data_IF_513515757852
#
_entry.id   IF_513515757852
#
_cell.length_a   1.000
_cell.length_b   1.000
_cell.length_c   1.000
_cell.angle_alpha   90.00
_cell.angle_beta   90.00
_cell.angle_gamma   90.00
#
_symmetry.space_group_name_H-M   'P 1'
#
loop_
_entity.id
_entity.type
_entity.pdbx_description
1 polymer ?
#
# COMPACT_ATOMS: atom_id res chain seq x y z
N UNK A 1 -9.86 19.49 -21.41
CA UNK A 1 -9.99 17.94 -22.10
C UNK A 1 -8.96 17.06 -21.99
N UNK A 2 -9.31 15.97 -20.84
CA UNK A 2 -8.62 14.57 -21.23
C UNK A 2 -9.66 13.83 -21.99
N UNK A 3 -9.09 13.28 -23.08
CA UNK A 3 -10.63 11.93 -23.23
C UNK A 3 -10.04 10.71 -22.79
N UNK A 4 -10.37 9.76 -21.44
CA UNK A 4 -10.15 9.10 -21.07
C UNK A 4 -11.52 8.18 -21.10
N UNK A 5 -11.33 7.51 -22.75
CA UNK A 5 -12.46 6.29 -22.62
C UNK A 5 -13.12 5.78 -21.59
N UNK A 6 -14.31 5.46 -21.25
CA UNK A 6 -14.72 4.40 -20.18
C UNK A 6 -14.76 3.02 -21.09
N UNK A 7 -13.17 2.54 -20.90
CA UNK A 7 -13.63 1.28 -21.10
C UNK A 7 -13.95 0.96 -19.58
N UNK A 8 -15.02 0.72 -18.84
CA UNK A 8 -15.87 -0.08 -17.87
C UNK A 8 -15.28 -1.68 -18.66
N UNK A 9 -14.08 -1.86 -18.36
CA UNK A 9 -13.76 -3.41 -17.80
C UNK A 9 -14.90 -4.14 -16.88
N UNK A 10 -15.94 -4.53 -17.19
CA UNK A 10 -17.25 -5.26 -16.16
C UNK A 10 -16.17 -5.85 -15.01
N UNK A 11 -17.08 -5.63 -14.36
CA UNK A 11 -16.22 -6.23 -12.99
C UNK A 11 -16.70 -7.90 -13.58
N UNK A 12 -15.43 -8.29 -13.35
CA UNK A 12 -15.41 -10.00 -13.98
C UNK A 12 -16.51 -10.71 -12.90
N UNK A 13 -17.39 -11.22 -13.74
CA UNK A 13 -18.43 -12.35 -12.87
C UNK A 13 -17.89 -13.39 -12.05
N UNK A 14 -17.87 -13.60 -10.98
CA UNK A 14 -17.58 -13.99 -9.53
C UNK A 14 -17.00 -15.32 -10.10
N UNK A 15 -17.94 -15.92 -11.04
CA UNK A 15 -17.22 -17.12 -11.88
C UNK A 15 -15.50 -17.05 -12.60
N UNK A 16 -16.27 -15.87 -13.59
CA UNK A 16 -14.84 -15.82 -14.34
C UNK A 16 -13.88 -15.20 -14.00
N UNK A 17 -13.42 -14.37 -12.44
CA UNK A 17 -12.57 -13.76 -11.91
C UNK A 17 -11.39 -16.01 -11.40
N UNK A 18 -12.54 -16.21 -10.74
CA UNK A 18 -11.98 -17.47 -10.29
C UNK A 18 -11.79 -18.26 -11.76
N UNK A 19 -12.30 -18.63 -12.28
CA UNK A 19 -11.58 -19.20 -13.40
C UNK A 19 -10.77 -18.58 -14.18
N UNK A 20 -10.45 -17.51 -14.50
CA UNK A 20 -9.19 -16.33 -14.75
C UNK A 20 -7.79 -17.12 -13.76
N UNK A 21 -8.31 -16.76 -12.29
CA UNK A 21 -7.22 -16.82 -11.54
C UNK A 21 -6.88 -18.39 -11.61
N UNK A 22 -7.76 -19.01 -11.59
CA UNK A 22 -6.72 -20.58 -11.89
C UNK A 22 -6.57 -20.77 -13.04
N UNK A 23 -7.13 -20.37 -14.17
CA UNK A 23 -6.39 -20.24 -15.84
C UNK A 23 -5.07 -19.82 -15.81
N UNK A 24 -4.73 -19.07 -15.23
CA UNK A 24 -3.22 -18.80 -14.87
C UNK A 24 -2.23 -19.35 -14.32
N UNK A 25 -2.98 -20.47 -13.58
CA UNK A 25 -2.10 -21.36 -12.68
C UNK A 25 -1.75 -22.80 -13.48
N UNK A 26 -2.31 -22.95 -14.21
CA UNK A 26 -2.06 -24.25 -15.25
C UNK A 26 -2.25 -25.29 -14.41
N UNK A 27 -3.61 -26.04 -13.99
CA UNK A 27 -3.21 -27.51 -13.58
C UNK A 27 -3.25 -28.22 -15.39
N UNK A 28 -2.18 -29.11 -15.67
CA UNK A 28 -2.78 -29.59 -16.52
C UNK A 28 -3.69 -30.56 -16.74
N UNK A 29 -4.41 -30.73 -17.81
CA UNK A 29 -5.84 -31.08 -18.41
C UNK A 29 -6.03 -32.40 -17.85
N UNK A 30 -4.76 -33.21 -17.26
CA UNK A 30 -5.41 -34.54 -16.94
C UNK A 30 -5.89 -35.25 -15.47
N UNK A 31 -6.52 -33.95 -14.76
CA UNK A 31 -6.68 -34.70 -13.31
C UNK A 31 -8.08 -33.74 -13.23
N UNK A 32 -8.85 -34.44 -14.08
CA UNK A 32 -10.86 -33.80 -14.01
C UNK A 32 -11.33 -34.18 -12.51
N UNK A 33 -10.62 -35.06 -11.59
CA UNK A 33 -11.12 -35.28 -10.22
C UNK A 33 -10.70 -34.31 -9.11
N UNK A 34 -9.22 -33.79 -9.80
CA UNK A 34 -8.99 -32.84 -8.56
C UNK A 34 -9.66 -31.69 -8.47
N UNK A 35 -9.92 -31.40 -10.26
CA UNK A 35 -10.58 -30.03 -10.38
C UNK A 35 -11.95 -30.00 -10.08
N UNK A 36 -12.67 -31.18 -10.18
CA UNK A 36 -14.06 -30.73 -9.49
C UNK A 36 -13.92 -31.31 -8.01
N UNK A 37 -12.70 -31.23 -7.36
CA UNK A 37 -13.24 -31.79 -5.51
C UNK A 37 -12.57 -30.64 -5.27
N UNK A 38 -11.80 -29.19 -6.11
CA UNK A 38 -11.75 -28.13 -5.86
C UNK A 38 -12.94 -27.44 -5.85
N UNK A 39 -13.95 -27.34 -7.28
CA UNK A 39 -15.14 -26.54 -7.52
C UNK A 39 -15.90 -26.95 -6.75
N UNK A 40 -15.97 -27.86 -5.81
CA UNK A 40 -16.87 -28.43 -5.14
C UNK A 40 -17.03 -27.99 -3.48
N UNK A 41 -15.49 -27.36 -3.17
CA UNK A 41 -14.64 -27.04 -1.98
C UNK A 41 -15.12 -25.43 -2.37
N UNK A 42 -15.04 -24.92 -3.50
CA UNK A 42 -14.92 -23.40 -4.01
C UNK A 42 -16.74 -22.97 -3.50
N UNK A 43 -17.76 -24.19 -4.09
CA UNK A 43 -19.17 -23.74 -4.05
C UNK A 43 -19.59 -23.68 -2.75
N UNK A 44 -18.96 -25.03 -1.91
CA UNK A 44 -19.20 -24.97 -0.26
C UNK A 44 -19.20 -23.83 0.53
N UNK A 45 -17.64 -23.02 -0.04
CA UNK A 45 -17.63 -22.00 0.81
C UNK A 45 -17.85 -20.65 -0.04
N UNK A 46 -18.56 -20.79 -0.83
CA UNK A 46 -19.59 -19.48 -1.71
C UNK A 46 -20.57 -19.97 -0.73
N UNK A 47 -21.12 -20.75 0.01
CA UNK A 47 -22.65 -20.82 0.35
C UNK A 47 -22.54 -20.96 1.87
N UNK A 48 -21.30 -20.88 2.54
CA UNK A 48 -21.39 -20.89 4.28
C UNK A 48 -20.37 -19.62 4.14
N UNK A 49 -21.01 -18.81 4.63
CA UNK A 49 -20.52 -17.48 5.30
C UNK A 49 -19.10 -17.03 5.98
N UNK A 50 -18.79 -18.25 7.20
CA UNK A 50 -17.78 -18.27 8.18
C UNK A 50 -16.97 -19.45 7.65
N UNK A 51 -15.82 -19.56 7.43
CA UNK A 51 -14.91 -20.67 7.49
C UNK A 51 -13.89 -20.32 8.38
N UNK A 52 -13.33 -21.06 8.98
CA UNK A 52 -11.96 -21.13 9.60
C UNK A 52 -10.88 -21.62 8.93
N UNK A 53 -9.49 -21.42 8.62
CA UNK A 53 -8.47 -22.07 8.02
C UNK A 53 -8.23 -23.34 8.10
N UNK A 54 -8.51 -23.56 9.70
CA UNK A 54 -8.89 -25.31 9.86
C UNK A 54 -9.38 -25.72 9.16
N UNK A 55 -10.72 -25.57 9.21
CA UNK A 55 -11.69 -26.23 8.40
C UNK A 55 -11.65 -26.32 7.33
N UNK A 56 -11.29 -25.34 6.32
CA UNK A 56 -10.84 -25.43 5.51
C UNK A 56 -9.36 -26.41 4.67
N UNK A 57 -8.44 -26.46 5.40
CA UNK A 57 -7.59 -27.20 5.36
C UNK A 57 -7.78 -29.07 5.73
N UNK A 58 -9.14 -29.05 7.04
CA UNK A 58 -9.38 -30.25 7.03
C UNK A 58 -10.45 -30.94 5.81
N UNK A 59 -11.11 -30.07 5.32
CA UNK A 59 -11.93 -30.15 3.63
C UNK A 59 -11.43 -30.24 2.96
N UNK A 60 -10.03 -29.87 2.23
CA UNK A 60 -9.63 -29.93 0.78
C UNK A 60 -8.32 -31.49 1.25
N UNK A 61 -8.01 -31.44 2.82
CA UNK A 61 -7.39 -33.01 3.25
C UNK A 61 -8.15 -34.36 2.71
N UNK A 62 -9.75 -34.01 2.84
CA UNK A 62 -10.55 -35.23 2.81
C UNK A 62 -10.37 -35.57 1.30
N UNK A 63 -10.51 -34.62 0.43
CA UNK A 63 -10.71 -34.96 -1.10
C UNK A 63 -9.20 -34.96 -1.51
N UNK A 64 -8.16 -35.73 -0.69
CA UNK A 64 -6.96 -36.29 -0.95
C UNK A 64 -6.28 -35.29 -2.02
N UNK A 65 -6.67 -34.28 -1.73
CA UNK A 65 -5.69 -32.92 -2.84
C UNK A 65 -4.16 -32.83 -2.10
N UNK A 66 -2.98 -32.64 -3.34
CA UNK A 66 -1.80 -32.33 -3.03
C UNK A 66 -1.43 -31.20 -2.56
N UNK A 67 -0.27 -31.38 -1.28
CA UNK A 67 0.06 -30.27 -0.69
C UNK A 67 0.05 -28.81 -1.59
N UNK A 68 0.56 -28.97 -2.65
CA UNK A 68 0.82 -27.34 -3.93
C UNK A 68 -0.72 -26.84 -3.45
N UNK A 69 -1.43 -27.98 -3.88
CA UNK A 69 -2.53 -27.71 -4.50
C UNK A 69 -3.88 -27.22 -3.17
N UNK A 70 -3.28 -27.97 -2.07
CA UNK A 70 -4.06 -27.46 -0.98
C UNK A 70 -3.51 -25.90 -0.49
N UNK A 71 -2.14 -25.44 -0.79
CA UNK A 71 -2.09 -23.59 -0.97
C UNK A 71 -2.33 -23.07 -1.71
N UNK A 72 -2.58 -23.45 -2.93
CA UNK A 72 -3.58 -22.76 -4.03
C UNK A 72 -4.74 -22.40 -3.46
N UNK A 73 -5.48 -23.36 -3.39
CA UNK A 73 -6.69 -23.62 -2.80
C UNK A 73 -7.12 -22.13 -1.90
N UNK A 74 -5.93 -22.47 -0.73
CA UNK A 74 -6.23 -21.74 0.41
C UNK A 74 -6.10 -19.72 0.02
N UNK A 75 -4.71 -19.54 -0.76
CA UNK A 75 -4.90 -18.28 -1.52
C UNK A 75 -6.32 -17.86 -2.36
N UNK A 76 -6.80 -18.62 -2.80
CA UNK A 76 -8.31 -18.32 -3.67
C UNK A 76 -8.85 -18.39 -2.34
N UNK A 77 -9.86 -18.84 -1.48
CA UNK A 77 -9.89 -18.58 -0.29
C UNK A 77 -10.05 -17.46 0.57
N UNK A 78 -8.66 -17.07 0.89
CA UNK A 78 -8.05 -16.04 1.59
C UNK A 78 -8.75 -14.69 0.55
N UNK A 79 -7.75 -14.62 -0.74
CA UNK A 79 -8.81 -13.32 -1.62
C UNK A 79 -9.76 -13.12 -1.72
N UNK A 80 -11.08 -14.45 -2.05
CA UNK A 80 -12.00 -14.25 -1.75
C UNK A 80 -13.05 -13.64 -0.75
N UNK A 81 -12.21 -13.83 0.83
CA UNK A 81 -12.81 -13.45 1.81
C UNK A 81 -12.41 -12.28 1.77
N UNK A 82 -10.98 -11.94 1.34
CA UNK A 82 -10.28 -10.36 1.32
C UNK A 82 -11.57 -9.52 0.72
N UNK A 83 -12.03 -10.27 -0.42
CA UNK A 83 -12.76 -9.65 -1.34
C UNK A 83 -14.04 -9.38 -1.00
N UNK A 84 -14.68 -10.34 -0.30
CA UNK A 84 -16.08 -10.10 0.59
C UNK A 84 -16.10 -8.96 1.77
N UNK A 85 -14.38 -8.98 2.63
CA UNK A 85 -14.71 -7.72 3.44
C UNK A 85 -14.51 -6.46 2.78
N UNK A 86 -13.42 -6.44 1.67
CA UNK A 86 -13.72 -5.13 0.54
C UNK A 86 -15.03 -4.40 0.10
N UNK A 87 -16.03 -5.58 -0.17
CA UNK A 87 -17.23 -5.68 -0.54
C UNK A 87 -17.82 -4.71 0.04
N UNK A 88 -18.23 -5.69 1.54
CA UNK A 88 -18.63 -5.18 2.61
C UNK A 88 -18.42 -3.60 3.60
N UNK A 89 -16.99 -3.31 3.45
CA UNK A 89 -16.03 -1.92 3.78
C UNK A 89 -16.97 -0.84 2.09
N UNK A 90 -16.89 -1.39 0.92
CA UNK A 90 -17.29 -0.62 0.24
C UNK A 90 -18.81 -0.24 0.49
N UNK A 91 -19.61 -1.18 0.84
CA UNK A 91 -21.02 -0.61 0.68
C UNK A 91 -21.04 0.15 2.31
N UNK A 92 -20.51 -0.21 3.30
CA UNK A 92 -20.28 0.66 4.50
C UNK A 92 -19.55 2.04 4.05
N UNK A 93 -19.11 2.23 2.86
CA UNK A 93 -18.22 3.26 2.60
C UNK A 93 -19.22 4.53 2.07
N UNK A 94 -20.31 3.44 0.92
CA UNK A 94 -21.09 4.35 0.25
C UNK A 94 -22.30 4.30 0.83
N UNK A 95 -22.69 3.92 2.00
CA UNK A 95 -23.66 3.83 3.08
C UNK A 95 -23.09 5.21 3.57
N UNK A 96 -21.76 5.90 4.06
CA UNK A 96 -21.34 6.44 4.59
C UNK A 96 -20.91 7.70 3.37
N UNK A 97 -21.67 7.80 2.06
CA UNK A 97 -21.49 8.86 1.16
C UNK A 97 -21.37 10.24 1.73
N UNK A 98 -21.43 10.41 2.98
CA UNK A 98 -21.11 11.71 3.74
C UNK A 98 -20.04 12.09 4.00
N UNK A 99 -18.77 11.24 4.46
CA UNK A 99 -17.72 11.17 4.52
C UNK A 99 -16.39 12.01 3.72
N UNK A 100 -16.34 11.73 2.57
CA UNK A 100 -15.37 12.19 1.51
C UNK A 100 -16.50 13.48 0.78
N UNK A 101 -16.41 14.87 1.43
CA UNK A 101 -17.04 15.65 0.30
C UNK A 101 -15.49 17.00 -0.05
N UNK A 102 -15.54 17.00 -1.10
CA UNK A 102 -14.65 18.08 -1.36
C UNK A 102 -14.41 19.56 -0.29
N UNK A 103 -16.14 19.84 0.26
CA UNK A 103 -16.31 20.66 1.35
C UNK A 103 -15.45 19.98 2.63
N UNK A 104 -14.69 18.58 2.68
CA UNK A 104 -14.40 18.52 4.04
C UNK A 104 -12.99 19.42 4.50
N UNK A 105 -13.26 20.20 5.55
CA UNK A 105 -12.61 21.11 6.12
C UNK A 105 -10.79 20.72 6.22
N UNK A 106 -10.64 19.23 7.17
CA UNK A 106 -9.64 18.64 7.00
C UNK A 106 -9.02 18.76 6.06
N UNK A 107 -9.82 17.69 4.74
CA UNK A 107 -9.14 17.47 3.73
C UNK A 107 -8.27 19.12 3.19
N UNK A 108 -9.12 20.31 2.91
CA UNK A 108 -8.64 21.92 2.54
C UNK A 108 -7.81 22.15 3.19
N UNK A 109 -7.96 22.15 4.79
CA UNK A 109 -6.65 22.41 5.53
C UNK A 109 -5.27 21.86 5.39
N UNK A 110 -5.48 20.46 5.15
CA UNK A 110 -3.63 19.84 4.19
C UNK A 110 -3.65 19.98 3.50
N UNK A 111 -4.76 20.23 2.63
CA UNK A 111 -4.35 20.31 1.22
C UNK A 111 -3.89 21.98 1.09
N UNK A 112 -3.92 22.86 1.96
CA UNK A 112 -3.46 24.32 2.19
C UNK A 112 -2.29 24.05 2.49
N UNK A 113 -1.56 23.29 3.88
CA UNK A 113 -0.36 23.45 4.08
C UNK A 113 0.71 22.89 3.45
N UNK A 114 0.20 21.79 2.22
CA UNK A 114 0.73 21.56 1.49
C UNK A 114 0.97 22.03 0.17
N UNK A 115 0.55 23.31 -0.14
CA UNK A 115 1.09 24.15 -1.15
C UNK A 115 1.55 24.67 -1.31
N UNK A 116 2.46 24.98 -0.08
CA UNK A 116 3.94 25.51 -0.38
C UNK A 116 5.24 25.09 -0.51
N UNK A 117 4.71 23.06 -0.72
CA UNK A 117 5.78 22.55 -1.14
C UNK A 117 5.77 22.63 -3.07
N UNK A 118 4.53 22.72 -3.37
CA UNK A 118 4.59 22.71 -4.75
C UNK A 118 4.77 23.67 -6.02
N UNK A 119 5.97 24.69 -5.43
CA UNK A 119 6.15 25.12 -6.39
C UNK A 119 5.47 26.48 -7.54
N UNK A 120 4.56 26.82 -6.59
CA UNK A 120 3.54 27.39 -7.76
C UNK A 120 3.29 26.96 -9.38
N UNK A 121 3.34 25.48 -9.17
CA UNK A 121 2.77 24.63 -10.50
C UNK A 121 1.29 23.88 -10.20
N UNK A 122 0.71 24.75 -10.81
CA UNK A 122 -0.88 23.91 -10.85
C UNK A 122 -1.13 22.29 -11.23
N UNK A 123 -0.63 22.34 -12.03
CA UNK A 123 -0.53 20.84 -12.53
C UNK A 123 -0.17 19.69 -11.16
N UNK A 124 0.93 20.10 -10.74
CA UNK A 124 1.09 19.07 -9.18
C UNK A 124 0.25 19.41 -8.40
N UNK A 125 -0.13 20.59 -8.17
CA UNK A 125 -1.07 20.69 -7.30
C UNK A 125 -2.40 19.95 -7.81
N UNK A 126 -2.87 19.68 -8.52
CA UNK A 126 -3.72 19.22 -9.14
C UNK A 126 -3.61 17.75 -9.10
N UNK A 127 -2.40 17.28 -8.97
CA UNK A 127 -2.32 15.80 -9.32
C UNK A 127 -2.00 15.16 -7.39
N UNK A 128 -1.32 16.49 -6.87
CA UNK A 128 -1.40 15.92 -5.02
C UNK A 128 -2.75 15.95 -4.48
N UNK A 129 -3.54 16.72 -5.27
CA UNK A 129 -5.22 16.77 -4.67
C UNK A 129 -5.61 15.30 -5.03
N UNK A 130 -5.46 15.04 -6.25
CA UNK A 130 -5.95 13.75 -6.72
C UNK A 130 -5.78 12.21 -5.88
N UNK A 131 -4.12 12.37 -5.89
CA UNK A 131 -3.45 11.57 -4.63
C UNK A 131 -3.85 11.53 -3.41
N UNK A 132 -4.30 12.89 -2.69
CA UNK A 132 -4.83 12.98 -1.48
C UNK A 132 -6.41 12.43 -1.11
N UNK A 133 -7.32 12.59 -2.07
CA UNK A 133 -8.43 12.52 -2.46
C UNK A 133 -8.58 11.02 -2.25
N UNK A 134 -7.34 10.07 -3.06
CA UNK A 134 -7.48 8.60 -3.36
C UNK A 134 -7.32 7.99 -2.30
N UNK A 135 -6.04 8.64 -1.07
CA UNK A 135 -5.49 8.01 0.07
C UNK A 135 -6.28 8.43 1.10
N UNK A 136 -6.85 9.49 1.07
CA UNK A 136 -8.22 9.80 2.18
C UNK A 136 -9.02 8.54 1.92
N UNK A 137 -9.87 8.23 0.79
CA UNK A 137 -10.72 7.38 0.85
C UNK A 137 -10.36 6.06 1.24
N UNK A 138 -9.11 5.75 0.58
CA UNK A 138 -8.65 4.46 1.19
C UNK A 138 -8.33 4.33 2.99
N UNK A 139 -7.38 5.49 3.67
CA UNK A 139 -7.34 5.51 5.08
C UNK A 139 -9.00 5.25 5.46
N UNK A 140 -10.50 6.08 5.11
CA UNK A 140 -11.09 5.77 5.49
C UNK A 140 -12.06 4.49 5.69
N UNK A 141 -11.58 3.92 4.40
CA UNK A 141 -11.79 2.09 4.97
C UNK A 141 -11.21 1.67 5.12
N UNK A 142 -9.84 1.62 5.87
CA UNK A 142 -8.95 1.12 6.86
C UNK A 142 -8.95 1.16 8.36
N UNK A 143 -10.02 2.70 8.36
CA UNK A 143 -10.74 2.95 9.52
C UNK A 143 -11.38 2.68 9.69
N UNK A 144 -12.62 2.31 9.04
CA UNK A 144 -14.23 1.00 9.07
C UNK A 144 -14.10 0.30 8.92
N UNK A 145 -12.50 -0.54 8.65
CA UNK A 145 -11.87 -2.12 9.09
C UNK A 145 -11.51 -2.06 10.11
N UNK A 146 -11.13 -1.06 10.86
CA UNK A 146 -10.58 -1.31 12.37
C UNK A 146 -9.45 -1.39 11.78
N UNK A 147 -8.83 -1.04 11.25
CA UNK A 147 -6.92 -1.35 10.93
C UNK A 147 -6.39 -0.17 11.45
N UNK A 148 -5.06 -0.66 11.54
CA UNK A 148 -4.38 0.79 11.78
C UNK A 148 -3.83 2.17 10.77
N UNK A 149 -4.28 2.96 10.76
CA UNK A 149 -4.02 4.06 10.03
C UNK A 149 -3.36 5.23 10.37
N UNK A 150 -2.75 5.96 9.29
CA UNK A 150 -1.53 7.12 9.24
C UNK A 150 -2.70 8.20 10.05
N UNK A 151 -1.99 9.51 10.70
CA UNK A 151 -2.65 10.85 10.87
C UNK A 151 -3.08 11.17 9.26
N UNK A 152 -4.14 12.26 9.25
CA UNK A 152 -4.07 13.25 7.82
C UNK A 152 -2.67 13.61 7.31
N UNK A 153 -2.29 14.39 8.38
CA UNK A 153 -0.97 14.88 8.40
C UNK A 153 -0.21 13.93 7.62
N UNK A 154 0.40 13.11 8.40
CA UNK A 154 1.32 11.83 8.20
C UNK A 154 0.94 11.41 6.70
N UNK A 155 -0.23 11.10 6.34
CA UNK A 155 -1.12 10.90 4.92
C UNK A 155 -0.06 11.80 4.00
N UNK A 156 -0.15 12.97 4.33
CA UNK A 156 -0.33 14.35 2.98
C UNK A 156 1.43 14.40 3.15
N UNK A 157 1.86 14.20 4.44
CA UNK A 157 3.66 14.06 4.66
C UNK A 157 4.18 13.49 3.58
N UNK A 158 3.48 11.79 3.39
CA UNK A 158 4.06 10.92 2.55
C UNK A 158 3.79 10.96 1.00
N UNK A 159 2.73 11.34 0.81
CA UNK A 159 2.17 12.23 -0.81
C UNK A 159 3.27 12.98 -1.20
N UNK A 160 3.60 14.03 -0.19
CA UNK A 160 4.05 15.44 -0.87
C UNK A 160 5.81 14.53 -0.91
N UNK A 161 6.37 13.40 -0.14
CA UNK A 161 7.64 12.79 -0.20
C UNK A 161 7.59 11.96 -1.46
N UNK A 162 6.76 11.11 -1.91
CA UNK A 162 6.53 10.16 -2.88
C UNK A 162 6.41 11.32 -4.13
N UNK A 163 6.10 12.34 -4.19
CA UNK A 163 5.67 13.41 -5.27
C UNK A 163 6.80 14.11 -5.82
N UNK A 164 7.75 14.48 -4.75
CA UNK A 164 8.61 15.30 -5.02
C UNK A 164 10.01 14.81 -4.55
N UNK A 165 10.32 13.66 -4.55
CA UNK A 165 11.43 12.55 -4.18
C UNK A 165 11.11 11.06 -4.35
N UNK A 166 10.40 11.11 -5.44
CA UNK A 166 10.20 9.63 -6.20
C UNK A 166 11.86 8.81 -5.80
N UNK A 167 12.77 9.28 -6.26
CA UNK A 167 14.22 8.66 -6.25
C UNK A 167 14.09 7.84 -4.76
N UNK A 168 14.27 8.73 -3.97
CA UNK A 168 14.15 8.48 -2.33
C UNK A 168 13.55 7.44 -2.16
N UNK A 169 12.20 7.58 -2.73
CA UNK A 169 11.03 6.74 -1.84
C UNK A 169 11.43 5.39 -2.64
N UNK A 170 11.81 5.31 -4.09
CA UNK A 170 12.52 4.13 -4.85
C UNK A 170 13.37 3.09 -3.75
N UNK A 171 14.45 3.81 -3.27
CA UNK A 171 15.45 3.45 -2.82
C UNK A 171 14.81 3.48 -1.13
N UNK A 172 14.30 3.49 -0.55
CA UNK A 172 13.49 3.37 0.69
C UNK A 172 12.68 2.08 0.48
N UNK A 173 12.46 1.67 -0.74
CA UNK A 173 11.34 0.71 -0.79
C UNK A 173 12.37 -0.45 -0.98
N UNK A 174 13.52 -0.42 -1.82
CA UNK A 174 14.42 -1.29 -1.83
C UNK A 174 14.83 -1.59 -0.86
N UNK A 175 14.96 -1.16 -0.17
CA UNK A 175 16.07 -1.15 1.33
C UNK A 175 15.28 -1.32 2.35
N UNK A 176 14.04 -1.28 2.33
CA UNK A 176 13.16 -1.95 3.14
C UNK A 176 12.46 -3.50 3.20
N UNK A 177 13.04 -4.20 2.16
CA UNK A 177 12.59 -5.62 1.79
C UNK A 177 11.95 -5.68 0.45
N UNK A 178 11.37 -4.52 -0.21
CA UNK A 178 10.90 -4.56 -1.45
C UNK A 178 9.13 -4.88 -1.09
N UNK A 179 8.46 -5.51 -2.13
CA UNK A 179 7.10 -5.95 -1.96
C UNK A 179 6.59 -6.90 -0.71
N UNK A 180 7.75 -7.59 -0.20
CA UNK A 180 7.37 -8.40 1.06
C UNK A 180 6.72 -7.50 2.26
N UNK A 181 5.51 -7.84 2.46
CA UNK A 181 4.84 -7.18 3.33
C UNK A 181 5.29 -7.91 5.03
N UNK A 182 6.72 -7.83 5.01
CA UNK A 182 6.58 -8.41 6.81
C UNK A 182 6.63 -7.63 7.90
N UNK A 183 6.84 -7.88 8.85
CA UNK A 183 6.56 -6.79 10.35
C UNK A 183 8.21 -6.45 9.95
N UNK A 184 9.37 -7.10 9.65
CA UNK A 184 10.38 -6.67 9.71
C UNK A 184 10.56 -5.74 8.88
N UNK A 185 10.10 -5.64 7.30
CA UNK A 185 10.16 -4.34 6.45
C UNK A 185 9.45 -3.13 7.01
N UNK A 186 8.52 -3.42 7.83
CA UNK A 186 7.89 -1.94 8.41
C UNK A 186 8.80 -1.82 9.34
N UNK A 187 9.96 -1.97 10.25
CA UNK A 187 10.86 -2.13 11.44
C UNK A 187 11.66 -1.24 10.54
N UNK A 188 12.13 -1.75 9.39
CA UNK A 188 13.06 -1.41 8.97
C UNK A 188 12.86 0.11 7.96
N UNK A 189 11.75 0.17 7.93
CA UNK A 189 11.30 1.62 7.31
C UNK A 189 11.66 2.47 8.07
N UNK A 190 10.97 2.44 9.08
CA UNK A 190 11.06 2.93 10.75
C UNK A 190 12.11 3.50 10.67
N UNK A 191 13.21 2.62 11.00
CA UNK A 191 14.38 3.04 11.13
C UNK A 191 15.19 3.96 10.46
N UNK A 192 15.24 3.47 9.23
CA UNK A 192 15.69 4.62 7.83
C UNK A 192 15.18 5.94 8.38
N UNK A 193 13.72 6.24 8.31
CA UNK A 193 13.21 7.63 8.45
C UNK A 193 13.73 8.22 9.84
N UNK A 194 13.66 7.37 10.98
CA UNK A 194 14.37 7.79 12.17
C UNK A 194 15.64 8.35 11.89
N UNK A 195 16.22 7.32 11.56
CA UNK A 195 18.09 8.14 10.54
C UNK A 195 17.87 9.08 10.18
N UNK A 196 16.93 9.22 9.09
CA UNK A 196 16.77 10.53 8.34
C UNK A 196 16.46 11.69 8.83
N UNK A 197 15.52 11.59 10.05
CA UNK A 197 15.07 12.48 10.93
C UNK A 197 16.05 13.07 12.12
N UNK A 198 16.56 12.16 12.66
CA UNK A 198 18.15 12.53 13.15
C UNK A 198 19.13 13.13 13.01
N UNK A 199 19.60 12.99 11.35
CA UNK A 199 20.54 13.63 11.19
C UNK A 199 20.42 14.86 10.36
N UNK A 200 18.97 15.23 10.20
CA UNK A 200 18.87 16.35 9.22
C UNK A 200 18.77 17.52 9.85
N UNK A 201 19.57 17.59 11.30
CA UNK A 201 19.55 18.72 11.85
C UNK A 201 20.85 19.72 11.46
N UNK A 202 22.09 18.47 10.72
CA UNK A 202 23.18 18.55 10.63
C UNK A 202 23.22 19.65 9.15
N UNK A 203 24.57 20.00 8.98
CA UNK A 203 24.57 20.70 7.22
C UNK A 203 24.27 19.41 6.12
N UNK A 204 24.37 20.15 4.96
CA UNK A 204 23.93 18.74 4.01
C UNK A 204 25.30 18.27 3.58
N UNK A 205 26.46 18.36 4.04
CA UNK A 205 27.76 17.50 3.98
C UNK A 205 27.93 16.28 4.90
N UNK A 206 27.51 16.78 6.07
CA UNK A 206 27.39 15.80 7.20
C UNK A 206 26.22 15.08 7.32
N UNK A 207 25.42 15.61 6.93
CA UNK A 207 24.25 14.85 6.63
C UNK A 207 24.47 14.10 5.23
N UNK A 208 25.02 14.04 4.34
CA UNK A 208 25.21 13.08 3.18
C UNK A 208 26.28 11.93 3.90
N UNK A 209 27.64 12.36 4.47
CA UNK A 209 28.61 11.64 5.32
C UNK A 209 27.47 10.76 6.26
N UNK A 210 27.22 11.11 6.76
CA UNK A 210 25.90 10.02 7.67
C UNK A 210 25.25 9.29 6.89
N UNK A 211 24.52 9.84 6.34
CA UNK A 211 23.73 8.47 5.69
C UNK A 211 24.55 7.40 4.94
N UNK A 212 25.17 8.35 4.10
CA UNK A 212 26.41 7.28 3.14
C UNK A 212 27.02 6.09 4.36
N UNK A 213 27.19 6.61 5.42
CA UNK A 213 28.13 5.37 6.12
C UNK A 213 27.14 4.51 6.96
N UNK A 214 25.80 5.24 7.40
CA UNK A 214 24.78 4.66 8.44
C UNK A 214 24.16 3.32 7.50
N UNK A 215 24.22 3.57 5.92
CA UNK A 215 23.30 2.78 4.93
C UNK A 215 24.11 1.86 4.18
N UNK A 216 25.66 2.22 4.67
CA UNK A 216 26.75 1.78 3.34
C UNK A 216 26.30 1.62 2.46
N UNK A 217 26.28 2.74 1.83
CA UNK A 217 26.11 3.67 0.21
C UNK A 217 27.73 3.54 0.14
N UNK A 218 28.03 2.99 -0.85
CA UNK A 218 29.58 3.09 -1.67
C UNK A 218 29.82 3.74 -2.89
N UNK A 219 30.32 4.68 -2.98
CA UNK A 219 30.13 5.93 -3.83
C UNK A 219 30.02 5.54 -5.23
N UNK A 220 30.56 4.21 -5.92
CA UNK A 220 31.48 4.56 -7.52
C UNK A 220 30.26 3.82 -7.63
N UNK A 221 29.02 3.44 -7.46
CA UNK A 221 28.27 2.63 -8.47
C UNK A 221 27.04 3.38 -8.26
N UNK A 222 26.42 3.95 -7.40
CA UNK A 222 25.13 4.66 -7.31
C UNK A 222 25.20 6.19 -6.98
N UNK A 223 26.12 7.12 -7.01
CA UNK A 223 25.93 8.35 -7.34
C UNK A 223 25.48 8.80 -7.96
N UNK A 224 24.91 8.76 -9.49
CA UNK A 224 23.81 9.44 -10.12
C UNK A 224 22.45 8.60 -9.92
N UNK A 225 22.45 7.92 -8.74
CA UNK A 225 21.09 7.48 -8.52
C UNK A 225 20.35 8.18 -6.96
N UNK A 226 21.65 8.40 -6.55
CA UNK A 226 21.66 9.06 -4.97
C UNK A 226 20.92 10.50 -5.18
N UNK A 227 21.17 11.01 -5.88
CA UNK A 227 21.40 12.93 -6.35
C UNK A 227 19.86 13.10 -4.75
N UNK A 228 19.10 12.57 -4.88
CA UNK A 228 18.61 12.32 -2.95
C UNK A 228 18.92 13.32 -1.96
N UNK A 229 20.59 12.57 -1.94
CA UNK A 229 21.04 12.72 -0.59
C UNK A 229 22.06 13.60 -0.80
N UNK A 230 22.14 14.58 -1.74
CA UNK A 230 22.67 16.17 -1.76
C UNK A 230 21.56 17.36 -2.00
N UNK A 231 20.64 16.46 -1.93
CA UNK A 231 19.03 17.65 -1.98
C UNK A 231 18.37 18.54 -0.79
N UNK A 232 18.99 19.53 -0.55
CA UNK A 232 18.79 20.47 0.94
C UNK A 232 17.19 20.56 1.09
N UNK A 233 16.16 20.26 0.59
CA UNK A 233 14.95 20.64 0.34
C UNK A 233 14.73 19.04 0.85
N UNK A 234 15.02 17.86 1.04
CA UNK A 234 14.58 16.66 1.51
C UNK A 234 15.17 16.97 2.34
N UNK A 235 16.17 17.17 3.07
CA UNK A 235 16.81 17.25 4.24
C UNK A 235 16.03 18.06 5.51
N UNK A 236 15.77 19.28 4.85
CA UNK A 236 15.22 20.32 5.17
C UNK A 236 13.69 19.50 5.71
N UNK A 237 12.98 18.97 4.66
CA UNK A 237 11.78 18.10 5.04
C UNK A 237 11.36 17.34 6.50
N UNK A 238 12.77 16.42 6.52
CA UNK A 238 13.18 15.65 7.30
C UNK A 238 13.45 16.56 8.69
N UNK A 239 13.96 17.40 8.78
CA UNK A 239 14.30 18.16 9.62
C UNK A 239 12.81 19.11 10.77
N UNK A 240 12.06 19.62 9.43
CA UNK A 240 10.61 19.93 9.74
C UNK A 240 9.70 18.48 10.64
N UNK A 241 9.76 17.59 9.74
CA UNK A 241 8.99 16.58 10.09
C UNK A 241 9.44 15.84 11.96
N UNK A 242 11.07 16.12 11.86
CA UNK A 242 11.08 15.82 13.60
C UNK A 242 10.68 16.94 14.31
N UNK A 243 10.00 18.26 14.15
CA UNK A 243 9.62 18.82 15.09
C UNK A 243 7.97 18.56 15.24
N UNK A 244 7.68 17.33 14.51
CA UNK A 244 5.89 17.42 14.38
C UNK A 244 6.01 16.49 15.57
N UNK A 245 4.47 16.70 16.34
CA UNK A 245 4.10 15.47 17.45
C UNK A 245 4.31 13.81 17.02
N UNK A 246 3.91 13.93 15.56
CA UNK A 246 4.08 12.21 15.25
C UNK A 246 4.55 12.47 13.58
N UNK A 247 5.88 12.20 13.67
CA UNK A 247 6.74 12.20 12.45
C UNK A 247 6.39 11.30 11.15
N UNK A 248 6.89 11.09 10.35
CA UNK A 248 6.86 9.93 9.39
C UNK A 248 6.55 8.76 9.73
N UNK A 249 8.23 8.48 10.21
CA UNK A 249 8.19 7.34 10.94
C UNK A 249 7.45 6.38 11.72
N UNK A 250 6.31 7.32 12.55
CA UNK A 250 5.52 6.75 13.30
C UNK A 250 4.58 6.13 12.65
N UNK A 251 3.99 6.38 11.24
CA UNK A 251 3.15 6.16 10.17
C UNK A 251 3.56 4.67 9.54
N UNK A 252 5.17 4.51 9.24
CA UNK A 252 5.25 3.06 9.17
C UNK A 252 4.68 2.14 9.16
N UNK A 253 4.09 2.22 10.53
CA UNK A 253 3.29 0.72 11.35
C UNK A 253 1.79 0.77 10.80
N UNK A 254 1.43 2.16 10.20
CA UNK A 254 0.20 1.88 9.99
C UNK A 254 -0.66 1.82 8.21
N UNK A 255 0.64 1.19 7.77
CA UNK A 255 -0.04 0.58 6.68
C UNK A 255 -0.04 2.31 5.48
N UNK A 256 0.77 2.92 5.02
CA UNK A 256 0.73 3.91 4.45
C UNK A 256 1.51 2.87 2.92
N UNK A 257 1.32 1.75 3.08
CA UNK A 257 1.96 0.93 1.75
C UNK A 257 1.18 -0.07 1.36
#
# INVERSE_FOLDING_TARGET
>A
KFVQLPVIIPPPDKRNLLHYTYSLFILPDNNTKERQAIEDVAKKIQLQENFSEESIKNEIKSYGVTNDLQEIVMRGVIAKQTQQQISQAYHTIDAKKTSYSDSNVEVIDQAMKAVSSFSNNPREMKRFLNVLRFSYFIHEGRKALRLGVPTIDQLTQWIVLTMKWPQFVLWLHKRSGGISYDKKSESRTREILETLEDASVKDIDTWTREIKTQFNITSDIDDDKLSWLYDENLKNFFAEERKLPSPLSDASEKGLY
#
